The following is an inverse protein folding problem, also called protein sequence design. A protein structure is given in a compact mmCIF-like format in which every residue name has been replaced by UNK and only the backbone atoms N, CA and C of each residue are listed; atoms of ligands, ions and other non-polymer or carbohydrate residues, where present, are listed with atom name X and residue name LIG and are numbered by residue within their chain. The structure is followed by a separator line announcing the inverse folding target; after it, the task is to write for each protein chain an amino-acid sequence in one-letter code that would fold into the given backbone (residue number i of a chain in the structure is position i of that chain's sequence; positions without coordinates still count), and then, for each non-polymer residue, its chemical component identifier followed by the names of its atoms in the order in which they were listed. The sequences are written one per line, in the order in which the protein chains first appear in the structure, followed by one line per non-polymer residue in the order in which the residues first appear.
data_IF_358617579861
#
_entry.id   IF_358617579861
#
_cell.length_a   1.000
_cell.length_b   1.000
_cell.length_c   1.000
_cell.angle_alpha   90.00
_cell.angle_beta   90.00
_cell.angle_gamma   90.00
#
_symmetry.space_group_name_H-M   'P 1'
#
loop_
_entity.id
_entity.type
_entity.pdbx_description
1 polymer ?
#
# COMPACT_ATOMS: atom_id res chain seq x y z
N UNK A 1 88.81 15.25 16.45
CA UNK A 1 87.31 15.11 16.15
C UNK A 1 86.61 14.69 15.07
N UNK A 2 86.38 13.57 14.45
CA UNK A 2 85.57 13.44 12.73
C UNK A 2 84.04 13.40 13.40
N UNK A 3 83.14 14.06 13.07
CA UNK A 3 81.96 14.04 12.83
C UNK A 3 81.54 13.36 11.63
N UNK A 4 81.25 11.99 12.02
CA UNK A 4 80.64 11.47 11.14
C UNK A 4 78.92 11.92 10.67
N UNK A 5 78.49 12.05 9.36
CA UNK A 5 77.54 12.41 8.84
C UNK A 5 76.42 11.23 8.91
N UNK A 6 75.08 11.85 9.67
CA UNK A 6 74.35 11.47 9.73
C UNK A 6 73.39 10.34 8.78
N UNK A 7 74.14 9.70 8.26
CA UNK A 7 73.59 8.21 6.89
C UNK A 7 72.34 7.72 6.97
N UNK A 8 71.38 7.61 8.25
CA UNK A 8 70.26 7.04 9.02
C UNK A 8 69.29 8.10 8.69
N UNK A 9 69.09 9.59 8.01
CA UNK A 9 67.91 10.01 7.89
C UNK A 9 67.24 9.98 6.65
N UNK A 10 68.60 9.59 5.59
CA UNK A 10 67.26 9.36 4.30
C UNK A 10 66.56 8.22 4.06
N UNK A 11 66.91 7.06 4.83
CA UNK A 11 66.15 5.42 4.93
C UNK A 11 64.85 5.72 5.30
N UNK A 12 64.64 6.52 6.74
CA UNK A 12 63.30 6.49 7.33
C UNK A 12 62.25 6.89 6.57
N UNK A 13 62.54 8.19 6.02
CA UNK A 13 61.70 9.51 5.40
C UNK A 13 60.98 8.12 4.36
N UNK A 14 61.52 7.33 3.63
CA UNK A 14 61.31 6.68 2.76
C UNK A 14 60.44 5.77 3.12
N UNK A 15 60.92 5.02 4.83
CA UNK A 15 59.78 4.04 5.03
C UNK A 15 58.66 4.14 5.83
N UNK A 16 58.85 5.72 6.20
CA UNK A 16 57.66 6.54 6.60
C UNK A 16 56.53 6.33 5.26
N UNK A 17 56.87 7.20 4.64
CA UNK A 17 56.21 7.48 3.38
C UNK A 17 55.54 6.24 3.00
N UNK A 18 56.13 4.82 3.23
CA UNK A 18 55.75 4.00 2.16
C UNK A 18 54.46 3.23 3.39
N UNK A 19 54.54 3.49 4.59
CA UNK A 19 53.99 3.10 5.46
C UNK A 19 52.44 4.30 5.54
N UNK A 20 52.72 5.64 5.39
CA UNK A 20 51.31 6.31 5.31
C UNK A 20 50.63 5.84 3.81
N UNK A 21 51.38 5.92 2.96
CA UNK A 21 50.52 5.03 1.53
C UNK A 21 49.91 3.93 2.19
N UNK A 22 50.41 3.42 2.61
CA UNK A 22 49.96 1.38 2.88
C UNK A 22 48.83 1.90 3.81
N UNK A 23 48.59 2.73 4.39
CA UNK A 23 47.37 3.48 5.33
C UNK A 23 46.63 4.18 4.47
N UNK A 24 47.17 4.70 3.92
CA UNK A 24 46.03 5.52 3.25
C UNK A 24 45.20 4.61 1.99
N UNK A 25 46.22 4.20 1.48
CA UNK A 25 45.21 2.75 0.01
C UNK A 25 43.98 1.64 1.08
N UNK A 26 44.38 1.57 1.98
CA UNK A 26 43.49 0.37 2.84
C UNK A 26 42.26 1.20 3.22
N UNK A 27 42.43 2.79 3.78
CA UNK A 27 41.53 3.91 3.98
C UNK A 27 40.44 3.80 3.17
N UNK A 28 41.38 3.93 1.59
CA UNK A 28 40.65 4.00 0.30
C UNK A 28 39.48 3.16 -0.10
N UNK A 29 40.27 1.72 0.27
CA UNK A 29 39.48 0.90 -0.48
C UNK A 29 38.45 0.15 0.28
N UNK A 30 38.65 0.56 2.23
CA UNK A 30 37.37 0.42 2.49
C UNK A 30 36.38 1.67 2.32
N UNK A 31 36.52 2.83 2.18
CA UNK A 31 35.32 3.70 1.64
C UNK A 31 34.95 3.28 0.34
N UNK A 32 35.75 2.65 -0.83
CA UNK A 32 34.84 2.09 -1.79
C UNK A 32 34.15 0.89 -1.41
N UNK A 33 34.48 0.01 -0.50
CA UNK A 33 33.42 -0.76 -0.31
C UNK A 33 32.22 -0.59 0.47
N UNK A 34 32.79 0.50 1.47
CA UNK A 34 31.53 0.73 2.28
C UNK A 34 30.40 1.47 1.20
N UNK A 35 30.70 2.24 0.56
CA UNK A 35 29.99 3.32 -0.80
C UNK A 35 29.21 2.31 -1.56
N UNK A 36 30.00 1.17 -2.26
CA UNK A 36 29.01 0.25 -3.21
C UNK A 36 28.50 -0.72 -2.21
N UNK A 37 28.18 -0.78 -1.29
CA UNK A 37 27.45 -1.59 -0.41
C UNK A 37 26.12 -0.54 0.02
N UNK A 38 26.66 0.67 0.31
CA UNK A 38 25.53 1.67 0.63
C UNK A 38 24.75 1.94 -0.24
N UNK A 39 25.46 2.08 -1.95
CA UNK A 39 24.17 2.60 -2.83
C UNK A 39 23.56 0.94 -3.56
N UNK A 40 24.23 0.13 -3.24
CA UNK A 40 23.13 -1.33 -3.77
C UNK A 40 22.49 -1.07 -2.32
N UNK A 41 21.86 -1.29 -1.38
CA UNK A 41 21.12 -0.82 -0.26
C UNK A 41 20.15 0.08 -0.44
N UNK A 42 20.39 1.44 -0.67
CA UNK A 42 19.47 2.44 -1.59
C UNK A 42 18.57 1.48 -2.55
N UNK A 43 19.34 1.09 -3.62
CA UNK A 43 18.21 0.53 -5.09
C UNK A 43 17.55 -0.69 -4.29
N UNK A 44 18.01 -1.45 -3.23
CA UNK A 44 17.25 -2.63 -2.71
C UNK A 44 16.12 -2.03 -2.20
N UNK A 45 16.21 -0.61 -1.31
CA UNK A 45 15.24 -0.18 -1.18
C UNK A 45 14.52 0.38 -1.42
N UNK A 46 14.66 1.15 -2.27
CA UNK A 46 13.79 1.84 -4.08
C UNK A 46 12.38 0.82 -4.43
N UNK A 47 13.57 -0.09 -4.81
CA UNK A 47 12.90 -1.26 -5.80
C UNK A 47 11.80 -2.31 -4.72
N UNK A 48 12.23 -2.46 -3.47
CA UNK A 48 11.15 -2.74 -2.31
C UNK A 48 10.46 -1.70 -2.41
N UNK A 49 9.88 -0.68 -1.76
CA UNK A 49 9.01 0.20 -2.19
C UNK A 49 8.16 0.50 -3.31
N UNK A 50 8.50 0.18 -4.67
CA UNK A 50 8.02 0.31 -5.93
C UNK A 50 6.94 -1.37 -5.82
N UNK A 51 7.45 -1.94 -5.59
CA UNK A 51 7.30 -3.73 -5.38
C UNK A 51 5.85 -3.43 -4.25
N UNK A 52 5.72 -2.77 -3.46
CA UNK A 52 4.92 -2.50 -2.54
C UNK A 52 3.48 -1.82 -3.32
N UNK A 53 4.38 -0.63 -3.63
CA UNK A 53 3.15 0.76 -4.62
C UNK A 53 2.09 -0.67 -5.26
N UNK A 54 3.04 -1.75 -6.57
CA UNK A 54 2.78 -1.76 -7.27
C UNK A 54 1.60 -3.04 -6.90
N UNK A 55 1.63 -3.68 -5.77
CA UNK A 55 0.77 -4.72 -4.96
C UNK A 55 -0.55 -3.89 -4.64
N UNK A 56 -0.48 -2.83 -3.96
CA UNK A 56 -1.18 -1.59 -3.68
C UNK A 56 -2.22 -1.79 -4.79
N UNK A 57 -1.69 -1.23 -5.89
CA UNK A 57 -2.32 -0.89 -7.17
C UNK A 57 -2.97 -2.35 -7.42
N UNK A 58 -2.58 -3.46 -7.39
CA UNK A 58 -2.71 -4.42 -7.82
C UNK A 58 -4.43 -5.21 -7.01
N UNK A 59 -4.42 -4.34 -5.62
CA UNK A 59 -5.34 -4.46 -4.91
C UNK A 59 -6.87 -3.97 -5.47
N UNK A 60 -6.56 -2.52 -5.50
CA UNK A 60 -7.32 -1.60 -6.55
C UNK A 60 -7.45 -1.89 -7.68
N UNK A 61 -6.87 -2.58 -8.50
CA UNK A 61 -7.33 -2.93 -10.19
C UNK A 61 -8.20 -4.28 -9.28
N UNK A 62 -8.29 -5.52 -8.10
CA UNK A 62 -8.54 -6.10 -8.00
C UNK A 62 -10.17 -5.99 -7.29
N UNK A 63 -10.23 -4.84 -6.91
CA UNK A 63 -11.19 -4.37 -5.91
C UNK A 63 -12.54 -3.99 -7.25
N UNK A 64 -11.64 -2.97 -8.27
CA UNK A 64 -12.69 -2.76 -9.56
C UNK A 64 -13.17 -3.70 -9.95
N UNK A 65 -12.09 -4.98 -10.83
CA UNK A 65 -12.79 -6.14 -11.55
C UNK A 65 -13.71 -6.61 -10.33
N UNK A 66 -13.86 -6.78 -9.57
CA UNK A 66 -14.53 -7.44 -8.42
C UNK A 66 -15.88 -6.75 -8.57
N UNK A 67 -15.98 -5.94 -8.35
CA UNK A 67 -17.20 -4.49 -8.76
C UNK A 67 -17.91 -4.82 -9.81
N UNK A 68 -17.39 -4.76 -10.76
CA UNK A 68 -17.56 -5.05 -12.73
C UNK A 68 -18.24 -6.24 -12.47
N UNK A 69 -17.52 -7.54 -12.33
CA UNK A 69 -17.76 -9.36 -12.25
C UNK A 69 -17.02 -9.82 -10.93
N UNK A 70 -18.39 -10.06 -10.33
CA UNK A 70 -18.23 -10.86 -9.17
C UNK A 70 -17.15 -12.18 -9.24
N UNK A 71 -17.27 -12.60 -10.82
CA UNK A 71 -16.79 -14.06 -11.25
C UNK A 71 -15.34 -13.82 -11.63
N UNK A 72 -14.31 -12.69 -11.04
CA UNK A 72 -13.18 -12.26 -11.94
C UNK A 72 -12.41 -13.83 -10.55
N UNK A 73 -11.34 -13.99 -11.94
CA UNK A 73 -10.46 -15.02 -10.39
C UNK A 73 -9.13 -14.34 -11.02
N UNK A 74 -8.69 -13.55 -11.48
CA UNK A 74 -7.18 -12.44 -11.34
C UNK A 74 -6.54 -12.33 -12.82
N UNK A 75 -5.47 -11.89 -13.01
CA UNK A 75 -4.94 -11.75 -14.18
C UNK A 75 -3.11 -11.52 -13.51
N UNK A 76 -2.65 -12.24 -14.87
CA UNK A 76 -1.47 -12.17 -14.66
C UNK A 76 -0.18 -11.50 -15.60
N UNK A 77 0.58 -11.08 -14.34
CA UNK A 77 1.89 -10.01 -15.49
C UNK A 77 0.94 -8.87 -16.19
N UNK A 78 0.37 -8.26 -15.31
CA UNK A 78 0.13 -6.49 -15.61
C UNK A 78 0.88 -5.65 -15.47
N UNK A 79 1.38 -5.08 -16.38
CA UNK A 79 2.38 -3.88 -16.48
C UNK A 79 1.83 -2.66 -16.35
N UNK A 80 2.93 -2.41 -15.10
CA UNK A 80 2.50 -0.97 -14.33
C UNK A 80 4.02 -0.17 -14.05
N UNK A 81 3.91 0.56 -14.65
CA UNK A 81 5.48 1.81 -14.09
C UNK A 81 6.80 0.87 -14.49
N UNK A 82 7.35 0.76 -13.17
CA UNK A 82 8.83 0.04 -13.91
C UNK A 82 8.50 -1.49 -13.37
N UNK A 83 7.58 -1.99 -12.90
CA UNK A 83 7.41 -3.52 -12.85
C UNK A 83 5.97 -3.97 -13.25
N UNK A 84 5.61 -5.20 -12.66
CA UNK A 84 4.61 -6.31 -12.96
C UNK A 84 3.78 -6.82 -11.77
N UNK A 85 2.74 -7.06 -11.82
CA UNK A 85 1.83 -7.81 -10.82
C UNK A 85 1.33 -8.47 -11.01
N UNK A 86 0.98 -9.77 -10.52
CA UNK A 86 -0.12 -10.71 -10.68
C UNK A 86 -1.63 -10.63 -9.52
N UNK A 87 -2.37 -11.18 -10.13
CA UNK A 87 -3.76 -10.94 -9.48
C UNK A 87 -4.10 -12.19 -8.67
N UNK A 88 -4.50 -13.00 -8.00
CA UNK A 88 -5.35 -13.84 -7.61
C UNK A 88 -6.49 -14.30 -7.00
N UNK A 89 -7.46 -14.20 -6.76
CA UNK A 89 -8.41 -14.35 -6.49
C UNK A 89 -9.12 -15.80 -6.08
N UNK A 90 -9.97 -15.77 -4.84
CA UNK A 90 -10.11 -17.19 -4.66
C UNK A 90 -11.13 -17.10 -3.69
N UNK A 91 -12.02 -17.76 -3.55
CA UNK A 91 -13.27 -17.65 -2.89
C UNK A 91 -13.43 -18.49 -1.60
N UNK A 92 -13.68 -17.47 -0.73
CA UNK A 92 -13.83 -18.05 1.09
C UNK A 92 -14.96 -18.48 0.94
N UNK A 93 -16.10 -17.65 0.44
CA UNK A 93 -17.65 -18.37 0.81
C UNK A 93 -18.11 -17.69 -0.22
N UNK A 94 -19.53 -17.12 -0.74
CA UNK A 94 -20.31 -16.77 -1.39
C UNK A 94 -20.02 -15.31 -1.95
N UNK A 95 -19.80 -14.75 -0.55
CA UNK A 95 -20.21 -13.01 -0.60
C UNK A 95 -18.39 -12.56 0.02
N UNK A 96 -17.56 -13.54 0.40
CA UNK A 96 -16.01 -12.85 0.61
C UNK A 96 -15.04 -13.80 -0.69
N UNK A 97 -14.08 -12.60 -1.00
CA UNK A 97 -13.00 -13.11 -1.79
C UNK A 97 -11.82 -13.06 -1.02
N UNK A 98 -10.77 -13.98 -0.99
CA UNK A 98 -9.09 -13.85 -0.95
C UNK A 98 -8.73 -12.97 -1.88
N UNK A 99 -8.02 -12.36 -1.83
CA UNK A 99 -7.20 -11.74 -3.26
C UNK A 99 -5.98 -11.82 -2.77
N UNK A 100 -5.16 -12.16 -3.63
CA UNK A 100 -3.66 -12.34 -3.37
C UNK A 100 -2.62 -11.79 -4.37
N UNK A 101 -2.00 -10.90 -4.13
CA UNK A 101 -1.12 -9.28 -5.05
C UNK A 101 -0.03 -9.88 -4.90
N UNK A 102 0.79 -10.42 -6.28
CA UNK A 102 2.56 -10.88 -6.50
C UNK A 102 2.51 -9.83 -7.41
N UNK A 103 3.81 -9.18 -6.73
CA UNK A 103 4.39 -7.75 -7.54
C UNK A 103 5.95 -8.35 -7.56
N UNK A 104 6.63 -7.88 -8.84
CA UNK A 104 7.71 -7.32 -9.03
C UNK A 104 8.71 -6.34 -9.54
N UNK A 105 9.94 -5.87 -8.97
CA UNK A 105 10.10 -4.83 -9.86
C UNK A 105 11.88 -5.79 -10.24
N UNK A 106 11.92 -5.40 -11.45
CA UNK A 106 11.35 -4.85 -12.98
C UNK A 106 10.77 -5.75 -13.38
N UNK A 107 10.66 -6.99 -13.36
CA UNK A 107 9.65 -7.90 -13.91
C UNK A 107 9.80 -9.24 -12.76
N UNK A 108 9.05 -10.03 -13.24
CA UNK A 108 9.15 -11.45 -12.64
C UNK A 108 10.65 -12.44 -13.19
N UNK A 109 10.56 -12.42 -13.86
CA UNK A 109 11.96 -12.97 -14.30
C UNK A 109 12.81 -13.15 -13.62
N UNK A 110 13.90 -12.12 -13.06
CA UNK A 110 14.90 -11.76 -12.51
C UNK A 110 14.07 -10.31 -11.73
N UNK A 111 13.54 -10.49 -10.75
CA UNK A 111 13.08 -9.62 -9.53
C UNK A 111 14.68 -8.97 -8.99
N UNK A 112 14.22 -7.70 -8.60
CA UNK A 112 15.18 -7.17 -7.91
C UNK A 112 14.35 -7.09 -6.15
N UNK A 113 13.16 -6.92 -6.22
CA UNK A 113 12.50 -6.96 -5.48
C UNK A 113 11.33 -7.53 -5.82
N UNK A 114 10.29 -8.25 -4.85
CA UNK A 114 9.11 -8.73 -4.88
C UNK A 114 8.46 -8.81 -3.45
N UNK A 115 7.05 -8.32 -3.53
CA UNK A 115 5.94 -8.32 -2.74
C UNK A 115 5.07 -9.32 -2.48
N UNK A 116 4.24 -9.45 -1.70
CA UNK A 116 3.00 -10.96 -1.72
C UNK A 116 2.23 -9.86 -0.81
N UNK A 117 0.98 -9.54 -1.59
CA UNK A 117 -0.30 -9.19 -0.38
C UNK A 117 -1.49 -9.64 -0.61
N UNK A 118 -2.11 -10.09 1.03
CA UNK A 118 -3.20 -10.65 0.75
C UNK A 118 -4.09 -9.89 1.19
N UNK A 119 -5.43 -9.64 0.57
CA UNK A 119 -6.39 -8.66 1.31
C UNK A 119 -7.56 -9.67 0.92
N UNK A 120 -8.50 -9.59 1.90
CA UNK A 120 -9.71 -10.18 2.29
C UNK A 120 -11.20 -9.00 1.71
N UNK A 121 -11.94 -9.07 0.74
CA UNK A 121 -12.79 -8.66 0.24
C UNK A 121 -14.18 -9.40 0.52
N UNK A 122 -15.21 -8.61 0.83
CA UNK A 122 -16.34 -8.21 1.63
C UNK A 122 -17.00 -7.92 -0.13
N UNK A 123 -17.73 -8.95 -1.00
CA UNK A 123 -18.30 -8.35 -2.14
C UNK A 123 -20.33 -8.09 -1.49
N UNK A 124 -20.44 -7.07 -0.78
CA UNK A 124 -21.96 -7.00 -0.53
C UNK A 124 -22.61 -7.18 -1.81
N UNK A 125 -23.47 -7.35 -2.06
CA UNK A 125 -24.55 -7.33 -3.24
C UNK A 125 -25.64 -6.74 -2.70
N UNK A 126 -25.69 -6.00 -1.36
CA UNK A 126 -26.43 -5.52 -0.78
C UNK A 126 -26.22 -3.75 -0.97
N UNK A 127 -26.56 -3.12 -2.12
CA UNK A 127 -26.26 -1.98 -2.36
C UNK A 127 -26.48 -1.08 -1.18
N UNK A 128 -25.64 -0.21 -1.10
CA UNK A 128 -25.37 0.52 0.48
C UNK A 128 -27.21 0.56 0.66
N UNK A 129 -27.80 -0.38 1.04
CA UNK A 129 -29.28 -0.49 1.51
C UNK A 129 -29.16 1.06 2.10
N UNK A 130 -29.67 2.22 1.80
CA UNK A 130 -30.58 2.39 2.46
C UNK A 130 -31.42 2.10 3.27
N UNK A 131 -31.24 1.77 4.84
CA UNK A 131 -32.33 0.66 5.10
C UNK A 131 -33.88 1.47 5.12
N UNK A 132 -33.08 3.69 5.73
CA UNK A 132 -34.09 4.32 5.77
C UNK A 132 -34.55 5.18 4.02
N UNK A 133 -35.48 5.61 3.98
CA UNK A 133 -35.94 6.41 3.86
C UNK A 133 -35.48 7.56 3.74
N UNK A 134 -35.31 7.95 5.04
CA UNK A 134 -35.12 9.23 5.49
C UNK A 134 -34.50 8.72 7.01
N UNK A 135 -33.25 9.50 6.99
CA UNK A 135 -32.90 9.28 8.18
C UNK A 135 -32.28 10.80 9.17
N UNK A 136 -33.09 10.81 10.44
CA UNK A 136 -32.86 12.58 10.53
C UNK A 136 -32.33 12.21 12.26
N UNK A 137 -31.70 13.04 12.66
CA UNK A 137 -30.72 13.42 14.13
C UNK A 137 -32.18 13.35 14.96
N UNK A 138 -31.52 14.32 15.94
CA UNK A 138 -32.63 14.69 17.35
C UNK A 138 -33.55 15.80 17.01
N UNK A 139 -33.44 16.18 15.87
CA UNK A 139 -34.51 16.97 15.53
C UNK A 139 -36.20 16.54 15.47
N UNK A 140 -35.80 15.31 14.92
CA UNK A 140 -37.13 14.63 14.16
C UNK A 140 -37.47 15.24 13.13
N UNK A 141 -38.96 15.11 12.57
CA UNK A 141 -39.47 15.08 11.21
C UNK A 141 -40.98 15.47 11.41
N UNK A 142 -41.58 16.66 10.57
CA UNK A 142 -43.27 16.56 10.66
C UNK A 142 -43.40 16.64 9.25
N UNK A 143 -44.52 15.39 8.89
CA UNK A 143 -44.94 15.45 7.89
C UNK A 143 -46.30 16.21 7.60
N UNK A 144 -47.19 16.42 6.45
CA UNK A 144 -48.19 17.04 6.36
C UNK A 144 -48.70 17.00 5.21
N UNK A 145 -49.87 16.69 5.10
CA UNK A 145 -50.82 17.78 3.06
C UNK A 145 -50.43 16.33 2.51
N UNK A 146 -50.91 15.05 3.27
CA UNK A 146 -50.55 14.16 2.26
C UNK A 146 -49.29 13.67 1.96
N UNK A 147 -48.17 14.00 2.45
CA UNK A 147 -46.86 13.28 2.56
C UNK A 147 -46.62 12.14 2.84
N UNK A 148 -45.63 11.37 1.55
CA UNK A 148 -45.95 10.42 1.79
C UNK A 148 -44.52 9.79 1.80
N UNK A 149 -43.88 8.72 2.71
CA UNK A 149 -42.57 8.14 2.42
C UNK A 149 -42.44 6.96 2.38
N UNK A 150 -42.30 6.36 0.99
CA UNK A 150 -41.67 5.12 0.59
C UNK A 150 -40.88 4.55 1.22
N UNK A 151 -40.52 3.60 1.87
CA UNK A 151 -39.33 2.90 2.96
C UNK A 151 -39.68 3.31 4.27
N UNK A 152 -38.19 2.65 4.76
CA UNK A 152 -37.70 3.06 6.20
C UNK A 152 -37.70 4.42 6.77
N UNK A 153 -38.57 4.94 7.88
CA UNK A 153 -37.80 6.32 8.53
C UNK A 153 -37.01 5.65 9.50
N UNK A 154 -36.05 6.53 9.90
CA UNK A 154 -35.62 7.02 11.27
C UNK A 154 -35.30 8.12 11.48
N UNK A 155 -35.24 8.52 12.94
CA UNK A 155 -35.36 9.45 13.53
C UNK A 155 -34.88 9.78 15.07
N UNK A 156 -33.94 10.51 15.62
CA UNK A 156 -33.54 10.61 16.79
C UNK A 156 -34.25 11.27 17.64
N UNK A 157 -35.49 11.97 17.07
CA UNK A 157 -36.55 12.50 17.66
C UNK A 157 -37.74 12.50 16.99
N UNK A 158 -38.64 13.27 17.38
CA UNK A 158 -40.16 12.88 17.51
C UNK A 158 -40.53 13.04 15.78
N UNK A 159 -40.99 12.12 15.10
CA UNK A 159 -41.82 11.94 13.70
C UNK A 159 -43.14 11.88 14.31
N UNK A 160 -43.71 13.21 13.43
CA UNK A 160 -45.61 13.90 13.49
C UNK A 160 -45.58 13.94 12.25
N UNK A 161 -47.10 13.15 11.97
CA UNK A 161 -47.56 13.04 10.50
C UNK A 161 -49.20 13.81 11.12
N UNK A 162 -49.27 14.90 10.38
CA UNK A 162 -50.81 15.47 9.98
C UNK A 162 -51.48 15.49 8.66
N UNK A 163 -52.74 15.58 8.76
CA UNK A 163 -53.16 15.87 7.17
C UNK A 163 -53.03 14.57 6.45
N UNK A 164 -53.57 13.16 6.61
CA UNK A 164 -53.01 11.91 5.90
C UNK A 164 -51.54 12.10 5.50
N UNK A 165 -50.86 12.30 6.14
CA UNK A 165 -49.30 11.92 5.92
C UNK A 165 -49.20 10.88 6.40
N UNK A 166 -48.26 10.25 5.72
CA UNK A 166 -48.29 8.45 5.74
C UNK A 166 -46.46 7.75 4.97
N UNK A 167 -45.70 6.55 6.37
CA UNK A 167 -44.75 6.08 5.82
C UNK A 167 -45.24 4.68 5.78
N UNK A 168 -45.33 4.18 4.28
CA UNK A 168 -45.28 2.71 3.95
C UNK A 168 -44.08 2.30 3.98
N UNK A 169 -43.96 1.49 5.18
CA UNK A 169 -42.52 0.96 5.69
C UNK A 169 -42.48 1.27 7.56
N UNK A 170 -41.01 0.61 7.65
CA UNK A 170 -41.11 0.48 9.75
C UNK A 170 -40.39 2.37 9.97
N UNK A 171 -41.81 3.05 10.64
CA UNK A 171 -40.79 4.02 11.77
C UNK A 171 -40.45 3.57 12.97
N UNK A 172 -39.22 4.46 13.05
CA UNK A 172 -38.11 3.97 13.64
C UNK A 172 -37.48 5.29 14.95
N UNK A 173 -38.01 5.27 15.96
CA UNK A 173 -37.76 6.44 16.94
C UNK A 173 -36.81 6.31 18.03
N UNK A 174 -35.86 6.60 18.31
CA UNK A 174 -34.86 6.22 19.71
C UNK A 174 -34.48 7.92 20.37
#
# INVERSE_FOLDING_TARGET
MKRFPPLLARGSVLLLVLVVSAIVMTVTVSFFNYFGSAVQSGRFALASAQALALAEAGIDTAIYELNQNPSYLGESETALGKGVFSVSVASINNNTKRVTITSFVPNSTNPTATKVVQATISIDSSVASFHYGIQIGQGGFDMSNSAKIIGNAYASGNIIGTNSARIEGTAIVS
#
